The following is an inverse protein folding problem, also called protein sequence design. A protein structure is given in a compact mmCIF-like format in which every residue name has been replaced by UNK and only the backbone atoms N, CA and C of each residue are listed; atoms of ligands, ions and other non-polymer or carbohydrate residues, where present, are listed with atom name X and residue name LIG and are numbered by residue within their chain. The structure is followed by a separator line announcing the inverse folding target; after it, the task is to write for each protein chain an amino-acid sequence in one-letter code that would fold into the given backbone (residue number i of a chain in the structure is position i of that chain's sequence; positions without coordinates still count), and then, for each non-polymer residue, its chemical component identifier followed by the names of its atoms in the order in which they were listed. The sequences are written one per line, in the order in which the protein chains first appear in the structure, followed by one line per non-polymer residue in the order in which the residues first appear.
data_IF_117268860846
#
_entry.id   IF_117268860846
#
_cell.length_a   1.000
_cell.length_b   1.000
_cell.length_c   1.000
_cell.angle_alpha   90.00
_cell.angle_beta   90.00
_cell.angle_gamma   90.00
#
_symmetry.space_group_name_H-M   'P 1'
#
loop_
_entity.id
_entity.type
_entity.pdbx_description
1 polymer ?
#
# COMPACT_ATOMS: atom_id res chain seq x y z
N UNK A 1 -2.80 9.02 54.43
CA UNK A 1 -2.48 9.78 53.02
C UNK A 1 -2.76 9.65 52.19
N UNK A 2 -3.06 10.43 51.11
CA UNK A 2 -4.10 11.42 50.34
C UNK A 2 -4.37 9.96 48.97
N UNK A 3 -5.64 9.40 48.91
CA UNK A 3 -6.04 8.58 47.85
C UNK A 3 -6.12 9.21 46.20
N UNK A 4 -5.89 10.30 46.09
CA UNK A 4 -6.38 11.41 45.13
C UNK A 4 -4.66 11.40 44.21
N UNK A 5 -3.65 11.46 45.19
CA UNK A 5 -2.43 11.60 44.50
C UNK A 5 -1.87 10.35 43.93
N UNK A 6 -2.14 9.06 43.65
CA UNK A 6 -2.03 7.94 42.60
C UNK A 6 -2.88 7.94 41.31
N UNK A 7 -4.05 8.43 41.59
CA UNK A 7 -5.16 8.60 40.39
C UNK A 7 -4.06 9.47 39.05
N UNK A 8 -4.01 10.57 39.52
CA UNK A 8 -3.68 11.42 38.77
C UNK A 8 -1.97 11.16 37.66
N UNK A 9 -1.20 10.16 38.39
CA UNK A 9 -0.42 10.17 37.10
C UNK A 9 -1.14 8.70 36.24
N UNK A 10 -2.17 7.75 36.88
CA UNK A 10 -2.45 6.93 36.47
C UNK A 10 -3.16 7.05 35.36
N UNK A 11 -4.09 8.16 35.31
CA UNK A 11 -4.98 8.67 33.98
C UNK A 11 -4.00 9.64 33.49
N UNK A 12 -3.38 10.43 33.77
CA UNK A 12 -1.55 10.71 32.65
C UNK A 12 -1.38 9.95 32.15
N UNK A 13 -1.26 8.53 31.89
CA UNK A 13 -0.35 7.19 31.68
C UNK A 13 -1.13 6.78 30.90
N UNK A 14 -2.73 6.68 30.76
CA UNK A 14 -3.66 6.31 30.34
C UNK A 14 -3.82 6.95 29.26
N UNK A 15 -4.09 8.16 29.22
CA UNK A 15 -4.40 9.08 28.22
C UNK A 15 -3.13 9.38 26.87
N UNK A 16 -2.14 8.86 28.05
CA UNK A 16 -0.67 9.02 26.55
C UNK A 16 -0.92 7.67 26.01
N UNK A 17 -0.99 6.93 26.63
CA UNK A 17 -1.02 5.37 25.60
C UNK A 17 -2.27 5.24 25.02
N UNK A 18 -3.31 5.82 25.12
CA UNK A 18 -4.60 5.70 24.70
C UNK A 18 -4.41 6.57 23.11
N UNK A 19 -3.50 7.89 23.35
CA UNK A 19 -2.97 9.29 22.39
C UNK A 19 -2.10 8.45 21.42
N UNK A 20 -0.72 7.73 21.95
CA UNK A 20 -0.14 6.64 21.13
C UNK A 20 -0.52 5.53 20.03
N UNK A 21 -1.83 4.82 20.94
CA UNK A 21 -2.71 3.56 20.09
C UNK A 21 -3.27 4.70 18.88
N UNK A 22 -4.22 5.62 19.16
CA UNK A 22 -4.94 6.31 18.12
C UNK A 22 -3.87 6.52 17.23
N UNK A 23 -2.60 7.29 17.35
CA UNK A 23 -1.55 8.35 16.15
C UNK A 23 -1.31 6.60 15.92
N UNK A 24 -0.92 5.55 16.24
CA UNK A 24 -0.18 4.00 15.39
C UNK A 24 -1.42 3.88 14.29
N UNK A 25 -2.39 3.74 14.74
CA UNK A 25 -3.22 3.30 13.85
C UNK A 25 -4.41 4.35 12.71
N UNK A 26 -3.90 5.49 12.71
CA UNK A 26 -3.89 6.27 12.15
C UNK A 26 -2.65 6.44 10.60
N UNK A 27 -1.77 6.26 11.44
CA UNK A 27 -0.53 6.52 10.74
C UNK A 27 -0.32 4.97 10.00
N UNK A 28 -0.72 3.90 10.35
CA UNK A 28 -1.12 2.35 9.57
C UNK A 28 -1.69 2.66 8.17
N UNK A 29 -2.74 3.33 8.04
CA UNK A 29 -3.96 3.19 7.08
C UNK A 29 -3.74 4.33 6.30
N UNK A 30 -2.59 5.03 6.54
CA UNK A 30 -1.99 6.45 5.62
C UNK A 30 -0.94 5.94 4.33
N UNK A 31 -0.07 4.58 5.45
CA UNK A 31 1.15 4.08 4.70
C UNK A 31 0.98 3.07 3.42
N UNK A 32 -0.78 2.63 3.30
CA UNK A 32 -0.86 2.35 2.06
C UNK A 32 -1.53 2.83 1.02
N UNK A 33 -1.25 4.09 0.74
CA UNK A 33 -1.75 5.24 0.32
C UNK A 33 -1.08 6.04 -0.78
N UNK A 34 0.25 5.08 -0.67
CA UNK A 34 1.61 5.76 -1.80
C UNK A 34 2.18 5.35 -2.80
N UNK A 35 0.91 4.27 -3.12
CA UNK A 35 1.01 3.39 -4.50
C UNK A 35 -0.32 2.70 -5.32
N UNK A 36 -0.72 4.37 -5.39
CA UNK A 36 -1.84 4.20 -6.18
C UNK A 36 -1.17 4.01 -7.30
N UNK A 37 -2.04 2.30 -8.11
CA UNK A 37 -0.72 1.92 -9.17
C UNK A 37 -1.20 2.57 -10.33
N UNK A 38 -0.71 3.30 -10.82
CA UNK A 38 -1.22 4.50 -12.03
C UNK A 38 -1.04 3.73 -13.28
N UNK A 39 -1.89 2.70 -13.31
CA UNK A 39 -1.93 1.81 -14.83
C UNK A 39 -2.13 2.29 -15.90
N UNK A 40 -1.19 2.92 -16.43
CA UNK A 40 -0.63 3.60 -18.07
C UNK A 40 -1.69 3.23 -18.94
N UNK A 41 -2.62 2.05 -18.88
CA UNK A 41 -3.21 2.04 -20.08
C UNK A 41 -4.52 1.29 -19.96
N UNK A 42 -5.60 1.26 -20.88
CA UNK A 42 -6.57 0.53 -21.25
C UNK A 42 -7.78 -0.16 -20.31
N UNK A 43 -9.08 -0.09 -21.07
CA UNK A 43 -10.17 -0.55 -20.30
C UNK A 43 -10.15 -1.89 -19.61
N UNK A 44 -8.99 -3.29 -20.42
CA UNK A 44 -8.87 -4.10 -20.09
C UNK A 44 -7.27 -4.75 -19.93
N UNK A 45 -6.05 -4.17 -20.64
CA UNK A 45 -5.04 -4.00 -20.07
C UNK A 45 -4.42 -2.97 -19.80
N UNK A 46 -3.14 -3.23 -18.63
CA UNK A 46 -2.18 -1.68 -17.93
C UNK A 46 -1.03 -2.17 -17.65
N UNK A 47 -0.92 -1.56 -17.66
CA UNK A 47 1.13 -1.27 -17.35
C UNK A 47 0.92 -0.69 -15.82
N UNK A 48 1.49 -1.45 -15.08
CA UNK A 48 1.09 -0.78 -13.56
C UNK A 48 3.17 -0.57 -13.29
N UNK A 49 3.00 0.90 -13.23
CA UNK A 49 4.98 1.36 -12.66
C UNK A 49 4.87 1.10 -11.81
N UNK A 50 6.10 0.84 -11.11
CA UNK A 50 6.57 0.10 -9.90
C UNK A 50 7.94 1.10 -9.93
N UNK A 51 8.76 1.99 -10.67
CA UNK A 51 9.47 2.23 -10.76
C UNK A 51 9.59 3.42 -12.11
N UNK A 52 10.63 4.80 -12.11
CA UNK A 52 10.92 5.21 -13.22
C UNK A 52 12.57 5.05 -13.56
N UNK A 53 12.65 4.39 -14.49
CA UNK A 53 13.99 3.76 -14.40
C UNK A 53 14.67 5.21 -15.26
N UNK A 54 16.07 5.00 -15.98
CA UNK A 54 16.79 6.18 -16.33
C UNK A 54 16.32 6.77 -17.86
N UNK A 55 16.58 7.73 -17.87
CA UNK A 55 15.18 8.69 -18.66
C UNK A 55 14.14 8.61 -18.94
N UNK A 56 13.19 8.54 -17.42
CA UNK A 56 12.27 8.55 -17.19
C UNK A 56 11.32 7.75 -17.69
N UNK A 57 12.05 6.63 -18.09
CA UNK A 57 11.29 5.36 -18.72
C UNK A 57 10.18 4.71 -17.32
N UNK A 58 9.46 4.40 -17.89
CA UNK A 58 8.53 3.74 -16.72
C UNK A 58 9.30 2.43 -17.09
N UNK A 59 9.30 1.71 -15.72
CA UNK A 59 9.47 0.24 -15.52
C UNK A 59 8.60 -0.24 -14.59
N UNK A 60 7.61 -1.82 -15.22
CA UNK A 60 6.98 -1.94 -14.38
C UNK A 60 6.52 -3.31 -15.07
N UNK A 61 4.78 -3.71 -14.66
CA UNK A 61 4.56 -4.70 -14.97
C UNK A 61 3.24 -4.59 -16.06
N UNK A 62 3.09 -5.31 -16.86
CA UNK A 62 1.48 -5.69 -18.16
C UNK A 62 0.48 -6.31 -16.70
N UNK A 63 -0.24 -5.74 -16.54
CA UNK A 63 -1.26 -6.22 -15.57
C UNK A 63 -2.34 -6.27 -16.56
N UNK A 64 -3.68 -7.08 -16.08
CA UNK A 64 -4.79 -7.45 -17.07
C UNK A 64 -6.13 -7.20 -15.84
N UNK A 65 -7.32 -6.30 -16.64
CA UNK A 65 -8.58 -6.02 -15.35
C UNK A 65 -9.26 -7.37 -15.82
N UNK A 66 -9.49 -7.69 -14.91
CA UNK A 66 -10.79 -8.99 -14.52
C UNK A 66 -11.51 -8.63 -13.33
N UNK A 67 -12.77 -8.80 -13.43
CA UNK A 67 -13.87 -8.56 -12.34
C UNK A 67 -14.01 -7.49 -11.85
N UNK A 68 -13.34 -6.31 -12.46
CA UNK A 68 -13.09 -4.82 -12.07
C UNK A 68 -11.42 -5.00 -11.09
N UNK A 69 -10.91 -5.75 -10.99
CA UNK A 69 -9.81 -6.00 -10.47
C UNK A 69 -8.35 -6.48 -11.20
N UNK A 70 -7.25 -5.35 -11.19
CA UNK A 70 -6.11 -5.70 -12.02
C UNK A 70 -5.21 -7.08 -11.51
N UNK A 71 -5.21 -7.84 -12.27
CA UNK A 71 -4.33 -9.08 -11.75
C UNK A 71 -3.11 -9.38 -12.91
N UNK A 72 -1.70 -9.79 -12.25
CA UNK A 72 -0.74 -10.28 -12.96
C UNK A 72 -1.32 -11.50 -14.02
N UNK A 73 -1.35 -11.39 -15.33
CA UNK A 73 -2.05 -12.63 -16.29
C UNK A 73 -0.21 -13.59 -15.89
N UNK A 74 -0.77 -14.87 -16.00
CA UNK A 74 -0.03 -15.72 -16.17
C UNK A 74 0.25 -16.04 -17.88
N UNK A 75 1.41 -15.22 -18.49
CA UNK A 75 1.56 -15.06 -20.13
C UNK A 75 2.34 -16.90 -20.00
N UNK A 76 2.13 -17.59 -21.09
CA UNK A 76 2.46 -18.85 -21.02
C UNK A 76 3.80 -18.43 -22.40
N UNK A 77 4.85 -19.04 -21.58
CA UNK A 77 6.33 -18.92 -22.51
C UNK A 77 5.77 -19.17 -24.49
N UNK A 78 5.64 -17.94 -25.31
CA UNK A 78 5.23 -18.62 -26.31
C UNK A 78 6.26 -19.31 -26.98
N UNK A 79 5.71 -20.43 -27.45
CA UNK A 79 6.41 -21.77 -27.90
C UNK A 79 7.22 -21.41 -29.06
N UNK A 80 8.36 -21.01 -28.90
CA UNK A 80 9.34 -20.54 -29.98
C UNK A 80 9.51 -22.09 -30.67
N UNK A 81 8.53 -21.88 -31.74
CA UNK A 81 9.14 -23.06 -33.15
C UNK A 81 10.67 -22.63 -33.67
N UNK A 82 11.13 -23.77 -33.53
CA UNK A 82 13.00 -23.36 -33.97
C UNK A 82 12.31 -23.90 -35.64
N UNK A 83 12.92 -22.92 -36.23
CA UNK A 83 12.77 -22.84 -37.99
C UNK A 83 14.52 -23.81 -38.30
#
# INVERSE_FOLDING_TARGET
MSNRTVRRPLVLVLAWVLSLVGAGVAGAALTQRDHEPKVISGSDFGFMVERIGRNDAPIGRLVVRVNGKWVDPEIAPAMRLAK
#
